data_IF_373029868853
#
_entry.id   IF_373029868853
#
_cell.length_a   1.000
_cell.length_b   1.000
_cell.length_c   1.000
_cell.angle_alpha   90.00
_cell.angle_beta   90.00
_cell.angle_gamma   90.00
#
_symmetry.space_group_name_H-M   'P 1'
#
loop_
_entity.id
_entity.type
_entity.pdbx_description
1 polymer ?
#
# COMPACT_ATOMS: atom_id res chain seq x y z
N UNK A 1 6.22 -44.38 8.77
CA UNK A 1 5.58 -43.08 9.04
C UNK A 1 6.07 -41.75 8.69
N UNK A 2 5.56 -40.83 7.91
CA UNK A 2 5.55 -39.88 7.03
C UNK A 2 5.98 -38.64 8.15
N UNK A 3 7.00 -37.94 8.48
CA UNK A 3 7.20 -36.82 8.93
C UNK A 3 7.80 -35.46 8.22
N UNK A 4 7.53 -34.01 8.76
CA UNK A 4 7.34 -32.94 8.00
C UNK A 4 7.84 -31.89 9.28
N UNK A 5 9.03 -31.40 9.03
CA UNK A 5 9.60 -30.60 9.89
C UNK A 5 8.81 -29.28 9.34
N UNK A 6 8.65 -28.48 10.52
CA UNK A 6 7.59 -27.13 10.41
C UNK A 6 8.17 -26.56 10.97
N UNK A 7 9.26 -25.20 9.80
CA UNK A 7 10.44 -24.38 10.15
C UNK A 7 9.46 -23.28 11.23
N UNK A 8 10.40 -22.58 12.22
CA UNK A 8 9.48 -21.37 12.86
C UNK A 8 9.42 -20.34 11.64
N UNK A 9 10.39 -20.40 10.67
CA UNK A 9 10.65 -19.61 9.83
C UNK A 9 9.21 -19.25 9.19
N UNK A 10 8.46 -20.22 8.49
CA UNK A 10 7.06 -19.76 8.38
C UNK A 10 6.17 -18.91 8.85
N UNK A 11 6.65 -18.35 10.06
CA UNK A 11 5.87 -17.32 11.12
C UNK A 11 6.60 -16.38 11.28
N UNK A 12 7.30 -16.04 10.65
CA UNK A 12 8.38 -14.66 11.02
C UNK A 12 7.57 -13.68 9.97
N UNK A 13 7.91 -12.33 10.75
CA UNK A 13 7.38 -11.47 9.71
C UNK A 13 8.53 -11.67 8.75
N UNK A 14 7.97 -10.95 7.44
CA UNK A 14 8.79 -11.37 6.09
C UNK A 14 9.85 -10.10 6.28
N UNK A 15 10.78 -10.19 5.72
CA UNK A 15 12.26 -8.97 5.37
C UNK A 15 11.63 -8.56 4.06
N UNK A 16 12.05 -7.42 3.71
CA UNK A 16 11.93 -6.57 2.38
C UNK A 16 11.97 -7.49 1.16
N UNK A 17 12.12 -7.76 0.16
CA UNK A 17 12.37 -8.51 -1.16
C UNK A 17 11.68 -10.31 -0.61
N UNK A 18 11.60 -11.20 0.79
CA UNK A 18 11.06 -12.61 0.61
C UNK A 18 9.82 -12.69 0.49
N UNK A 19 9.33 -13.23 0.04
CA UNK A 19 7.69 -13.23 -0.17
C UNK A 19 6.88 -12.71 0.25
N UNK A 20 7.60 -11.59 -0.65
CA UNK A 20 6.46 -10.32 -1.05
C UNK A 20 5.93 -10.60 -2.52
N UNK A 21 4.71 -10.74 -2.33
CA UNK A 21 3.69 -11.19 -4.00
C UNK A 21 4.34 -10.24 -5.03
N UNK A 22 4.41 -10.44 -6.02
CA UNK A 22 4.44 -9.45 -7.21
C UNK A 22 3.45 -9.16 -7.84
N UNK A 23 3.26 -7.97 -7.58
CA UNK A 23 2.24 -7.16 -8.12
C UNK A 23 2.14 -6.79 -9.01
N UNK A 24 2.83 -6.62 -9.95
CA UNK A 24 2.63 -6.74 -11.51
C UNK A 24 2.42 -7.68 -12.16
N UNK A 25 2.39 -8.31 -11.53
CA UNK A 25 2.08 -10.37 -12.35
C UNK A 25 0.83 -10.71 -11.83
N UNK A 26 0.07 -10.18 -10.28
CA UNK A 26 -0.75 -10.97 -9.59
C UNK A 26 -1.93 -10.26 -9.19
N UNK A 27 -1.62 -8.88 -10.03
CA UNK A 27 -2.64 -8.27 -10.13
C UNK A 27 -3.35 -6.95 -11.18
N UNK A 28 -4.03 -6.48 -11.47
CA UNK A 28 -4.55 -5.08 -12.28
C UNK A 28 -4.35 -4.04 -11.43
N UNK A 29 -3.84 -2.85 -11.63
CA UNK A 29 -3.61 -1.85 -10.81
C UNK A 29 -4.27 -0.66 -11.25
N UNK A 30 -5.69 -0.33 -10.49
CA UNK A 30 -5.70 1.32 -11.54
C UNK A 30 -5.44 2.23 -10.04
N UNK A 31 -5.67 3.22 -11.10
CA UNK A 31 -4.92 4.42 -10.01
C UNK A 31 -5.84 5.78 -10.73
N UNK A 32 -6.16 6.52 -9.84
CA UNK A 32 -6.84 7.76 -10.19
C UNK A 32 -6.10 8.79 -11.29
N UNK A 33 -4.77 9.09 -10.70
CA UNK A 33 -3.83 9.59 -11.64
C UNK A 33 -2.12 9.29 -11.55
N UNK A 34 -1.28 9.85 -12.22
CA UNK A 34 0.12 9.51 -11.77
C UNK A 34 1.11 10.85 -12.57
N UNK A 35 1.59 10.94 -12.01
CA UNK A 35 2.85 11.78 -12.34
C UNK A 35 3.84 10.95 -13.29
N UNK A 36 4.04 11.38 -14.79
CA UNK A 36 4.62 10.43 -15.63
C UNK A 36 5.86 10.33 -14.94
N UNK A 37 6.63 11.11 -13.92
CA UNK A 37 7.90 10.88 -13.86
C UNK A 37 8.07 9.89 -12.25
N UNK A 38 6.82 9.43 -11.81
CA UNK A 38 6.66 8.75 -10.78
C UNK A 38 5.29 7.82 -11.14
N UNK A 39 5.18 7.17 -11.92
CA UNK A 39 4.16 5.82 -12.42
C UNK A 39 4.14 5.25 -10.88
N UNK A 40 2.65 4.72 -11.26
CA UNK A 40 2.54 3.44 -9.61
C UNK A 40 3.32 2.71 -9.81
N UNK A 41 3.98 1.76 -11.36
CA UNK A 41 4.41 0.76 -10.68
C UNK A 41 6.12 1.16 -10.18
N UNK A 42 6.55 2.07 -9.79
CA UNK A 42 7.43 2.66 -8.96
C UNK A 42 6.76 2.13 -7.42
N UNK A 43 5.97 2.45 -6.95
CA UNK A 43 5.70 1.92 -5.34
C UNK A 43 5.81 0.92 -5.76
N UNK A 44 5.55 -0.15 -6.74
CA UNK A 44 5.56 -2.04 -6.01
C UNK A 44 7.24 -2.08 -6.23
N UNK A 45 7.83 -1.68 -6.79
CA UNK A 45 9.08 -2.15 -7.58
C UNK A 45 10.11 -2.02 -5.98
N UNK A 46 10.76 -3.48 -6.04
CA UNK A 46 11.47 -2.98 -4.87
C UNK A 46 13.37 -2.13 -4.76
N UNK A 47 13.41 -2.21 -6.38
CA UNK A 47 14.84 -1.43 -6.26
C UNK A 47 14.26 -0.13 -6.89
N UNK A 48 12.93 0.19 -7.13
CA UNK A 48 12.78 1.55 -7.39
C UNK A 48 12.74 2.86 -6.44
N UNK A 49 13.44 3.36 -6.52
CA UNK A 49 13.61 4.56 -5.34
C UNK A 49 12.89 5.89 -5.30
N UNK A 50 11.48 5.85 -6.83
CA UNK A 50 10.81 6.74 -6.96
C UNK A 50 9.46 6.85 -6.21
N UNK A 51 9.33 5.99 -6.22
CA UNK A 51 7.78 5.55 -5.97
C UNK A 51 6.80 6.66 -7.01
N UNK A 52 5.22 6.18 -6.42
CA UNK A 52 4.34 6.68 -7.12
C UNK A 52 3.75 8.26 -6.55
N UNK A 53 3.36 9.17 -7.64
CA UNK A 53 3.34 10.40 -7.39
C UNK A 53 2.09 10.77 -8.05
N UNK A 54 0.80 11.34 -7.61
CA UNK A 54 -0.53 11.97 -8.29
C UNK A 54 -0.06 13.31 -9.43
N UNK A 55 -0.86 13.23 -10.16
CA UNK A 55 -0.86 14.40 -11.09
C UNK A 55 -1.69 15.21 -11.10
N UNK A 56 -2.32 15.21 -10.05
CA UNK A 56 -3.38 16.83 -9.12
C UNK A 56 -3.20 16.52 -7.86
N UNK A 57 -3.97 17.50 -7.25
CA UNK A 57 -4.07 17.44 -5.59
C UNK A 57 -5.25 17.11 -5.62
N UNK A 58 -5.44 16.93 -4.00
CA UNK A 58 -6.46 15.99 -3.63
C UNK A 58 -6.65 14.18 -3.79
N UNK A 59 -7.93 13.81 -2.78
CA UNK A 59 -7.64 12.35 -2.78
C UNK A 59 -7.43 11.99 -3.99
N UNK A 60 -6.60 10.79 -3.74
CA UNK A 60 -6.16 9.73 -4.75
C UNK A 60 -6.66 8.12 -4.14
N UNK A 61 -6.88 7.31 -5.57
CA UNK A 61 -7.10 5.57 -5.11
C UNK A 61 -6.34 4.77 -6.21
N UNK A 62 -5.57 4.33 -4.91
CA UNK A 62 -4.57 3.13 -5.71
C UNK A 62 -5.57 2.04 -5.62
N UNK A 63 -5.77 1.03 -6.58
CA UNK A 63 -6.65 -0.54 -7.04
C UNK A 63 -5.88 -1.54 -7.53
N UNK A 64 -6.04 -2.17 -6.51
CA UNK A 64 -5.20 -3.46 -6.90
C UNK A 64 -6.58 -4.36 -6.95
N UNK A 65 -6.64 -5.14 -8.46
CA UNK A 65 -7.13 -6.30 -8.88
C UNK A 65 -6.72 -7.20 -9.10
N UNK A 66 -6.92 -8.17 -7.80
CA UNK A 66 -6.42 -9.45 -8.36
C UNK A 66 -6.61 -10.53 -9.27
N UNK A 67 -5.67 -11.27 -9.88
CA UNK A 67 -5.90 -12.20 -10.72
C UNK A 67 -6.67 -13.20 -10.16
N UNK A 68 -6.37 -13.68 -9.37
CA UNK A 68 -7.00 -14.65 -8.07
C UNK A 68 -7.12 -13.90 -6.93
N UNK A 69 -8.28 -14.42 -6.03
CA UNK A 69 -8.25 -14.33 -5.28
C UNK A 69 -7.12 -14.72 -4.14
N UNK A 70 -6.82 -13.66 -3.28
CA UNK A 70 -5.54 -13.77 -2.09
C UNK A 70 -5.91 -13.77 -0.89
N UNK A 71 -4.71 -14.47 -0.10
CA UNK A 71 -4.86 -14.61 1.28
C UNK A 71 -3.34 -13.95 1.53
N UNK A 72 -3.82 -12.22 2.63
CA UNK A 72 -3.10 -11.82 2.52
C UNK A 72 -2.64 -11.62 4.07
N UNK A 73 -1.27 -11.59 4.74
CA UNK A 73 -1.32 -11.76 6.23
C UNK A 73 -0.43 -10.40 6.53
N UNK A 74 0.05 -9.52 5.53
CA UNK A 74 1.12 -8.24 5.94
C UNK A 74 0.69 -7.24 4.58
N UNK A 75 0.97 -6.29 5.38
CA UNK A 75 0.96 -5.08 4.14
C UNK A 75 1.48 -3.97 5.01
N UNK A 76 2.63 -3.56 3.76
CA UNK A 76 3.87 -2.68 4.09
C UNK A 76 3.62 -1.32 3.45
N UNK A 77 3.68 -0.41 4.28
CA UNK A 77 3.14 1.12 3.18
C UNK A 77 4.80 2.14 3.89
N UNK A 78 5.11 2.64 2.79
CA UNK A 78 5.95 3.71 3.40
C UNK A 78 5.92 4.76 2.51
N UNK A 79 5.15 6.10 3.01
CA UNK A 79 5.20 7.62 2.45
C UNK A 79 6.35 8.54 2.69
N UNK A 80 6.77 9.57 1.91
CA UNK A 80 7.26 10.35 2.12
C UNK A 80 7.26 11.81 1.66
N UNK A 81 7.77 12.63 2.57
CA UNK A 81 7.46 14.40 2.46
C UNK A 81 8.82 15.37 2.84
N UNK A 82 9.17 15.49 1.62
CA UNK A 82 10.20 16.20 1.92
C UNK A 82 9.90 17.84 2.20
N UNK A 83 9.30 18.14 1.81
CA UNK A 83 8.96 19.75 1.27
C UNK A 83 7.92 20.37 2.04
N UNK A 84 6.48 19.73 2.05
CA UNK A 84 5.39 20.61 3.12
C UNK A 84 5.24 19.97 3.84
N UNK A 85 5.04 20.98 5.04
CA UNK A 85 3.95 19.88 6.37
C UNK A 85 2.72 20.03 5.94
N UNK A 86 2.64 18.79 5.96
CA UNK A 86 0.85 18.39 5.77
C UNK A 86 0.69 17.04 6.90
N UNK A 87 -0.61 16.70 7.33
CA UNK A 87 -1.23 15.97 7.73
C UNK A 87 -1.76 15.25 6.86
N UNK A 88 -2.01 13.67 6.33
CA UNK A 88 -2.06 12.95 5.32
C UNK A 88 -3.06 11.83 6.08
N UNK A 89 -4.28 11.71 5.73
CA UNK A 89 -4.34 10.58 5.75
C UNK A 89 -4.63 9.52 4.74
N UNK A 90 -4.43 8.12 5.08
CA UNK A 90 -4.71 6.63 4.16
C UNK A 90 -6.32 6.09 4.43
N UNK A 91 -6.79 5.12 3.68
CA UNK A 91 -8.11 4.23 4.13
C UNK A 91 -7.52 3.05 3.11
N UNK A 92 -6.93 2.38 3.75
CA UNK A 92 -6.82 0.86 3.24
C UNK A 92 -8.04 -0.09 3.45
N UNK A 93 -8.95 -0.62 2.28
CA UNK A 93 -9.83 -1.48 2.39
C UNK A 93 -9.64 -2.90 1.18
N UNK A 94 -10.22 -3.20 1.31
CA UNK A 94 -10.29 -4.42 0.97
C UNK A 94 -11.74 -5.70 0.33
N UNK A 95 -12.42 -6.49 -0.62
CA UNK A 95 -13.42 -6.73 -0.86
C UNK A 95 -12.77 -8.09 -1.31
N UNK A 96 -13.59 -8.96 -0.12
CA UNK A 96 -13.47 -9.96 -0.68
C UNK A 96 -14.94 -10.76 -1.73
N UNK A 97 -14.04 -12.43 -1.71
CA UNK A 97 -14.97 -13.06 -2.29
C UNK A 97 -16.48 -13.27 -1.71
N UNK A 98 -17.91 -12.88 -2.69
CA UNK A 98 -18.86 -13.02 -2.11
C UNK A 98 -19.33 -12.05 -1.77
N UNK A 99 -18.75 -10.68 -1.29
CA UNK A 99 -18.87 -9.42 -0.53
C UNK A 99 -19.41 -8.44 -2.01
N UNK A 100 -20.58 -7.94 -1.26
CA UNK A 100 -20.87 -6.62 -2.23
C UNK A 100 -20.36 -5.41 -1.86
N UNK A 101 -19.45 -5.62 -0.40
CA UNK A 101 -19.15 -4.08 -0.29
C UNK A 101 -17.83 -3.97 0.28
N UNK A 102 -17.15 -3.29 0.14
CA UNK A 102 -15.55 -2.53 0.91
C UNK A 102 -15.59 -3.26 2.30
N UNK A 103 -14.98 -3.68 2.88
CA UNK A 103 -14.34 -3.64 4.55
C UNK A 103 -12.91 -2.77 4.52
N UNK A 104 -13.47 -1.69 5.66
CA UNK A 104 -12.26 -1.11 6.15
C UNK A 104 -10.99 -2.14 6.77
N UNK A 105 -9.83 -1.99 6.44
CA UNK A 105 -8.91 -2.49 7.40
C UNK A 105 -8.71 -1.51 8.05
N UNK A 106 -7.95 -0.25 7.24
CA UNK A 106 -7.20 0.20 8.81
C UNK A 106 -7.64 1.71 7.87
N UNK A 107 -7.82 2.40 9.19
CA UNK A 107 -7.92 4.50 9.12
C UNK A 107 -6.50 5.15 9.32
N UNK A 108 -5.17 5.61 9.22
CA UNK A 108 -4.38 6.56 9.69
C UNK A 108 -4.29 7.53 9.34
N UNK A 109 -3.64 8.73 9.99
CA UNK A 109 -3.41 9.92 9.86
C UNK A 109 -2.18 9.60 10.94
N UNK A 110 -1.01 11.00 9.80
CA UNK A 110 0.26 10.75 10.09
C UNK A 110 0.17 12.58 9.62
N UNK A 111 1.41 13.34 10.50
CA UNK A 111 1.62 14.39 10.04
C UNK A 111 2.75 14.73 9.79
N UNK A 112 3.26 14.99 8.69
CA UNK A 112 4.71 15.26 8.10
C UNK A 112 5.04 17.15 8.34
N UNK A 113 6.19 16.87 8.58
CA UNK A 113 7.10 18.05 9.76
C UNK A 113 8.50 18.11 9.14
N UNK A 114 8.32 18.19 7.74
CA UNK A 114 9.89 18.10 7.42
C UNK A 114 10.67 19.09 7.77
N UNK A 115 12.02 19.18 8.11
CA UNK A 115 12.92 17.96 7.76
C UNK A 115 13.10 16.81 9.04
N UNK A 116 12.29 17.29 10.10
CA UNK A 116 12.33 16.33 11.58
C UNK A 116 11.61 14.71 11.09
N UNK A 117 9.87 15.23 10.69
CA UNK A 117 9.50 14.21 10.35
C UNK A 117 8.69 14.10 8.75
N UNK A 118 9.34 13.42 8.19
CA UNK A 118 9.58 13.22 5.92
C UNK A 118 9.02 11.93 6.08
N UNK A 119 8.82 10.70 6.86
CA UNK A 119 8.66 9.63 6.55
C UNK A 119 7.82 8.58 7.48
N UNK A 120 6.55 8.41 6.43
CA UNK A 120 5.65 7.39 7.33
C UNK A 120 6.32 6.05 7.09
N UNK A 121 6.28 5.44 8.15
CA UNK A 121 6.07 3.56 8.03
C UNK A 121 5.26 2.65 8.32
N UNK A 122 4.44 2.17 7.93
CA UNK A 122 2.99 1.44 8.77
C UNK A 122 3.39 0.12 7.88
N UNK A 123 3.27 -1.31 9.28
CA UNK A 123 3.34 -2.34 8.63
C UNK A 123 1.97 -3.12 9.30
N UNK A 124 1.27 -3.67 8.72
CA UNK A 124 -0.08 -4.34 9.22
C UNK A 124 -0.02 -5.71 8.84
N UNK A 125 -0.21 -6.50 10.27
CA UNK A 125 -0.34 -7.77 10.43
C UNK A 125 -2.09 -7.88 10.14
N UNK A 126 -1.77 -8.37 9.14
CA UNK A 126 -3.71 -8.92 8.84
C UNK A 126 -3.97 -10.30 8.59
N UNK A 127 -5.08 -10.47 8.36
CA UNK A 127 -5.54 -12.19 8.37
C UNK A 127 -6.86 -12.09 7.37
N UNK A 128 -6.72 -11.96 6.02
CA UNK A 128 -7.55 -11.93 5.08
C UNK A 128 -7.20 -12.96 4.26
N UNK A 129 -8.85 -13.43 3.61
CA UNK A 129 -8.86 -14.76 3.37
C UNK A 129 -9.90 -13.97 1.79
N UNK A 130 -9.74 -14.47 0.74
CA UNK A 130 -10.21 -14.48 -0.54
C UNK A 130 -10.24 -12.99 -0.99
N UNK A 131 -9.21 -12.40 -0.73
CA UNK A 131 -8.96 -11.28 -1.25
C UNK A 131 -9.03 -10.91 -2.70
N UNK A 132 -10.54 -10.51 -3.64
CA UNK A 132 -9.86 -10.08 -4.73
C UNK A 132 -9.99 -8.71 -4.88
N UNK A 133 -9.97 -7.72 -4.31
CA UNK A 133 -9.39 -5.75 -4.31
C UNK A 133 -9.02 -5.31 -3.12
N UNK A 134 -7.74 -4.69 -3.64
CA UNK A 134 -7.35 -3.91 -2.41
C UNK A 134 -7.01 -2.73 -3.01
N UNK A 135 -7.79 -1.59 -1.55
CA UNK A 135 -7.92 -0.56 -2.29
C UNK A 135 -7.36 0.55 -1.27
N UNK A 136 -6.26 1.46 -1.70
CA UNK A 136 -5.84 2.09 -1.05
C UNK A 136 -6.18 4.04 -1.60
N UNK A 137 -6.97 4.49 -0.37
CA UNK A 137 -7.52 5.83 -0.91
C UNK A 137 -6.95 6.68 0.15
N UNK A 138 -5.50 7.57 -0.56
CA UNK A 138 -4.67 8.32 0.03
C UNK A 138 -5.40 10.07 -0.10
N UNK A 139 -5.13 10.45 0.91
CA UNK A 139 -5.89 12.33 0.77
C UNK A 139 -4.81 12.96 2.21
N UNK A 140 -4.00 13.40 0.75
CA UNK A 140 -2.65 14.15 1.35
C UNK A 140 -2.69 14.60 2.29
N UNK A 141 -3.80 15.61 2.67
CA UNK A 141 -4.03 16.94 3.35
C UNK A 141 -5.10 16.90 3.52
N UNK A 142 -5.61 16.79 4.98
CA UNK A 142 -7.02 16.42 5.36
C UNK A 142 -7.62 17.75 5.25
N UNK A 143 -7.31 19.09 5.13
CA UNK A 143 -7.30 20.55 5.53
C UNK A 143 -8.14 20.24 3.32
N UNK A 144 -7.75 19.76 2.65
CA UNK A 144 -7.51 20.27 1.38
C UNK A 144 -6.31 20.96 0.80
N UNK A 145 -6.33 21.56 -0.25
CA UNK A 145 -5.08 22.53 -1.10
C UNK A 145 -4.34 21.82 -1.82
N UNK A 146 -3.83 22.07 -2.24
CA UNK A 146 -2.08 22.11 -3.31
C UNK A 146 -1.73 20.67 -3.16
N UNK A 147 -2.08 20.01 -2.07
CA UNK A 147 -0.94 19.17 -1.59
C UNK A 147 -1.34 17.78 -3.05
N UNK A 148 -0.21 16.97 -3.26
CA UNK A 148 -0.32 15.94 -4.54
C UNK A 148 -0.09 14.72 -3.53
N UNK A 149 -0.66 13.66 -3.55
CA UNK A 149 -0.53 12.28 -2.85
C UNK A 149 0.35 11.71 -3.39
N UNK A 150 1.50 10.79 -2.38
CA UNK A 150 2.71 10.30 -2.92
C UNK A 150 2.28 8.79 -1.99
N UNK A 151 3.08 7.70 -2.84
CA UNK A 151 3.21 6.52 -2.27
C UNK A 151 4.71 5.71 -2.56
N UNK A 152 5.50 5.67 -2.01
CA UNK A 152 7.11 5.52 -2.19
C UNK A 152 7.47 4.16 -2.18
N UNK A 153 6.70 3.45 -1.52
CA UNK A 153 6.18 1.90 -1.40
C UNK A 153 4.89 1.27 -0.60
N UNK A 154 4.32 -0.14 -1.74
CA UNK A 154 3.82 -1.09 -0.99
C UNK A 154 4.25 -2.20 -1.13
N UNK A 155 4.13 -3.08 -0.13
CA UNK A 155 4.47 -4.62 -0.26
C UNK A 155 3.35 -5.08 0.26
N UNK A 156 3.18 -6.30 -0.17
CA UNK A 156 1.83 -6.92 0.19
C UNK A 156 2.36 -8.49 0.48
N UNK A 157 1.62 -9.45 1.46
CA UNK A 157 2.60 -11.16 1.52
C UNK A 157 1.31 -11.72 2.15
#
# INVERSE_FOLDING_TARGET
MRKRLISPTAERPRTPGQGWLDLERAAVVEVTSEDRDFPVESAFASEDARGWRAAAPGSQTIRLIFDRPQRLRCVSLVFEEGETARTQEFVLRCLSDGASTFKEIVRQQWNFSPPQSNREVEQYQVDLYNVEILELIIKPEIGGGVARASLKNLRLS
#
